data_IF_701107691159
#
_entry.id   IF_701107691159
#
_cell.length_a   1.000
_cell.length_b   1.000
_cell.length_c   1.000
_cell.angle_alpha   90.00
_cell.angle_beta   90.00
_cell.angle_gamma   90.00
#
_symmetry.space_group_name_H-M   'P 1'
#
loop_
_entity.id
_entity.type
_entity.pdbx_description
1 polymer ?
#
# COMPACT_ATOMS: atom_id res chain seq x y z
N UNK A 1 10.24 -32.73 -14.17
CA UNK A 1 8.77 -31.83 -15.14
C UNK A 1 9.52 -30.02 -14.79
N UNK A 2 10.34 -29.79 -15.66
CA UNK A 2 10.97 -27.92 -15.78
C UNK A 2 9.40 -27.26 -15.99
N UNK A 3 9.06 -27.15 -14.57
CA UNK A 3 8.26 -25.84 -14.58
C UNK A 3 8.26 -24.24 -15.07
N UNK A 4 7.61 -24.13 -16.34
CA UNK A 4 8.40 -22.95 -17.21
C UNK A 4 8.45 -22.00 -16.22
N UNK A 5 9.10 -20.80 -15.50
CA UNK A 5 8.97 -19.73 -14.94
C UNK A 5 7.63 -19.13 -14.96
N UNK A 6 7.24 -18.80 -16.08
CA UNK A 6 5.80 -18.05 -16.04
C UNK A 6 4.51 -19.31 -15.23
N UNK A 7 4.61 -20.30 -15.09
CA UNK A 7 3.89 -21.21 -14.57
C UNK A 7 4.13 -20.47 -12.79
N UNK A 8 5.21 -20.39 -12.23
CA UNK A 8 5.42 -20.22 -11.02
C UNK A 8 5.21 -18.59 -10.50
N UNK A 9 5.87 -17.97 -11.32
CA UNK A 9 4.70 -16.51 -11.62
C UNK A 9 3.69 -16.05 -11.57
N UNK A 10 2.66 -17.23 -12.19
CA UNK A 10 1.51 -17.23 -12.32
C UNK A 10 0.89 -17.72 -11.09
N UNK A 11 1.23 -19.39 -10.11
CA UNK A 11 0.75 -19.32 -9.01
C UNK A 11 1.24 -18.21 -7.87
N UNK A 12 2.52 -17.56 -7.64
CA UNK A 12 2.49 -16.65 -7.54
C UNK A 12 1.10 -15.38 -6.84
N UNK A 13 1.24 -15.17 -8.78
CA UNK A 13 -0.02 -14.90 -8.75
C UNK A 13 -1.46 -14.68 -8.37
N UNK A 14 -1.69 -15.89 -8.31
CA UNK A 14 -3.13 -16.36 -8.00
C UNK A 14 -3.26 -16.21 -6.59
N UNK A 15 -2.08 -16.79 -5.87
CA UNK A 15 -1.94 -16.52 -4.48
C UNK A 15 -1.77 -15.79 -3.64
N UNK A 16 -1.90 -14.57 -4.76
CA UNK A 16 -1.86 -13.29 -4.10
C UNK A 16 -3.13 -12.30 -3.01
N UNK A 17 -3.45 -12.88 -2.20
CA UNK A 17 -4.81 -11.99 -1.97
C UNK A 17 -4.96 -10.49 -2.21
N UNK A 18 -3.73 -9.71 -2.47
CA UNK A 18 -4.26 -8.19 -2.83
C UNK A 18 -4.17 -8.26 -4.64
N UNK A 19 -3.87 -8.91 -5.06
CA UNK A 19 -3.98 -9.54 -6.63
C UNK A 19 -5.68 -10.15 -7.20
N UNK A 20 -5.91 -11.13 -6.22
CA UNK A 20 -7.49 -11.47 -6.20
C UNK A 20 -8.31 -10.15 -5.80
N UNK A 21 -7.95 -9.15 -4.85
CA UNK A 21 -8.92 -8.65 -4.25
C UNK A 21 -9.15 -7.02 -5.34
N UNK A 22 -7.79 -6.98 -6.11
CA UNK A 22 -7.79 -5.81 -7.18
C UNK A 22 -8.61 -6.65 -8.88
N UNK A 23 -8.23 -7.81 -9.02
CA UNK A 23 -9.22 -8.40 -10.22
C UNK A 23 -10.73 -8.17 -9.30
N UNK A 24 -11.15 -8.94 -8.57
CA UNK A 24 -12.71 -8.58 -7.72
C UNK A 24 -13.22 -6.77 -7.80
N UNK A 25 -12.45 -6.07 -7.67
CA UNK A 25 -12.81 -4.88 -7.81
C UNK A 25 -12.98 -4.23 -9.40
N UNK A 26 -12.17 -4.59 -10.68
CA UNK A 26 -12.32 -4.86 -11.66
C UNK A 26 -13.30 -5.22 -12.19
N UNK A 27 -13.73 -6.57 -12.03
CA UNK A 27 -14.90 -7.36 -12.12
C UNK A 27 -16.39 -6.78 -11.83
N UNK A 28 -15.95 -6.32 -10.75
CA UNK A 28 -17.62 -5.46 -10.17
C UNK A 28 -17.77 -4.29 -10.94
N UNK A 29 -16.76 -3.64 -11.13
CA UNK A 29 -16.53 -2.24 -11.65
C UNK A 29 -16.91 -2.38 -13.35
N UNK A 30 -17.02 -3.64 -14.19
CA UNK A 30 -17.45 -3.63 -15.38
C UNK A 30 -18.94 -4.10 -14.84
N UNK A 31 -18.99 -5.05 -13.77
CA UNK A 31 -20.09 -5.70 -14.85
C UNK A 31 -21.48 -4.93 -13.62
N UNK A 32 -20.68 -3.32 -12.74
CA UNK A 32 -21.95 -2.52 -12.31
C UNK A 32 -22.23 -3.23 -10.83
N UNK A 33 -21.76 -4.16 -10.49
CA UNK A 33 -22.33 -4.22 -9.21
C UNK A 33 -21.82 -4.12 -7.99
N UNK A 34 -22.82 -3.35 -7.57
CA UNK A 34 -22.65 -2.47 -6.35
C UNK A 34 -21.39 -3.66 -5.45
N UNK A 35 -20.17 -3.06 -5.33
CA UNK A 35 -19.10 -3.53 -4.27
C UNK A 35 -19.95 -3.13 -3.41
N UNK A 36 -20.87 -3.33 -2.81
CA UNK A 36 -21.17 -3.17 -0.95
C UNK A 36 -19.50 -3.36 -0.74
N UNK A 37 -19.20 -2.30 -0.26
CA UNK A 37 -17.89 -1.92 0.40
C UNK A 37 -17.72 -2.80 1.40
N UNK A 38 -16.99 -3.80 1.31
CA UNK A 38 -16.34 -4.92 2.18
C UNK A 38 -15.39 -4.15 2.67
N UNK A 39 -16.06 -3.21 3.86
CA UNK A 39 -15.54 -2.34 4.46
C UNK A 39 -14.14 -2.69 5.42
N UNK A 40 -13.35 -2.80 4.86
CA UNK A 40 -11.73 -2.76 5.70
C UNK A 40 -11.76 -1.27 6.07
N UNK A 41 -12.37 -0.83 6.10
CA UNK A 41 -12.90 0.64 6.86
C UNK A 41 -13.15 -0.24 8.40
N UNK A 42 -11.97 -1.51 8.72
CA UNK A 42 -12.21 -0.83 10.61
C UNK A 42 -11.75 0.34 10.38
N UNK A 43 -12.94 1.42 10.86
CA UNK A 43 -13.03 2.86 11.46
C UNK A 43 -11.87 2.11 12.94
N UNK A 44 -10.56 2.02 12.62
CA UNK A 44 -9.73 2.34 13.53
C UNK A 44 -9.60 3.77 13.66
N UNK A 45 -10.07 4.31 14.70
CA UNK A 45 -10.29 5.18 15.58
C UNK A 45 -8.76 5.41 15.91
N UNK A 46 -7.84 5.90 14.97
CA UNK A 46 -6.40 5.70 15.06
C UNK A 46 -6.00 6.40 16.43
N UNK A 47 -5.96 6.10 17.52
CA UNK A 47 -5.16 6.85 18.72
C UNK A 47 -4.41 7.34 18.81
N UNK A 48 -4.10 8.39 18.72
CA UNK A 48 -2.57 9.41 18.36
C UNK A 48 -1.62 8.13 19.43
N UNK A 49 -2.00 8.10 20.51
CA UNK A 49 -0.82 7.07 21.69
C UNK A 49 -1.02 5.59 20.62
N UNK A 50 -1.72 4.94 20.27
CA UNK A 50 -1.66 3.83 19.76
C UNK A 50 -0.78 3.87 18.52
N UNK A 51 -0.27 5.00 17.77
CA UNK A 51 0.38 4.58 16.37
C UNK A 51 1.91 4.25 16.83
N UNK A 52 2.48 3.21 16.35
CA UNK A 52 3.06 2.49 15.91
C UNK A 52 4.32 2.25 14.88
N UNK A 53 4.89 3.74 14.76
CA UNK A 53 5.57 3.99 13.57
C UNK A 53 6.51 2.86 12.85
N UNK A 54 6.55 2.54 11.83
CA UNK A 54 6.91 1.08 10.96
C UNK A 54 8.32 2.02 10.98
N UNK A 55 9.28 0.97 10.37
CA UNK A 55 10.90 2.10 9.51
C UNK A 55 10.49 2.68 8.29
N UNK A 56 9.45 2.31 7.74
CA UNK A 56 9.35 3.23 6.33
C UNK A 56 8.47 4.48 6.50
N UNK A 57 7.71 4.32 7.76
CA UNK A 57 7.26 5.74 8.47
C UNK A 57 8.39 6.68 8.63
N UNK A 58 9.80 6.08 9.42
CA UNK A 58 10.74 6.59 10.32
C UNK A 58 11.56 7.51 9.27
N UNK A 59 11.83 6.32 7.77
CA UNK A 59 12.56 6.83 6.70
C UNK A 59 12.03 7.87 5.93
N UNK A 60 10.28 8.37 5.37
CA UNK A 60 9.72 9.38 5.18
C UNK A 60 9.79 10.55 6.01
N UNK A 61 9.68 10.10 7.25
CA UNK A 61 9.45 11.14 8.34
C UNK A 61 11.09 12.21 7.95
N UNK A 62 12.14 11.27 7.93
CA UNK A 62 13.61 11.77 8.08
C UNK A 62 13.74 12.32 6.18
N UNK A 63 13.34 12.37 5.54
CA UNK A 63 13.32 12.66 4.05
C UNK A 63 12.73 13.78 4.60
N UNK A 64 11.63 13.98 4.77
CA UNK A 64 11.18 15.40 4.97
C UNK A 64 11.82 16.02 5.83
N UNK A 65 11.88 15.97 7.14
CA UNK A 65 12.89 17.13 8.21
C UNK A 65 14.35 17.37 7.00
N UNK A 66 14.83 16.24 6.71
CA UNK A 66 16.11 16.82 6.01
C UNK A 66 15.68 17.57 4.73
N UNK A 67 15.09 17.28 3.93
CA UNK A 67 14.52 18.23 2.96
C UNK A 67 14.46 19.50 3.24
N UNK A 68 13.35 19.77 4.51
CA UNK A 68 13.48 20.95 5.22
C UNK A 68 14.84 22.21 5.36
N UNK A 69 15.13 21.01 6.38
CA UNK A 69 16.38 21.66 6.77
C UNK A 69 17.93 21.99 5.73
N UNK A 70 17.70 21.58 4.76
CA UNK A 70 18.40 21.65 3.73
C UNK A 70 17.92 23.11 2.86
N UNK A 71 16.59 22.92 2.94
CA UNK A 71 16.13 24.26 2.32
C UNK A 71 16.39 25.25 2.46
N UNK A 72 16.14 25.47 4.51
CA UNK A 72 16.57 26.74 5.74
C UNK A 72 18.02 26.13 5.20
N UNK A 73 18.78 25.77 5.51
CA UNK A 73 20.43 26.19 5.17
C UNK A 73 20.91 26.63 3.92
N UNK A 74 20.26 26.13 2.65
CA UNK A 74 19.76 26.55 1.64
C UNK A 74 19.61 28.10 1.40
N UNK A 75 18.70 28.56 1.73
CA UNK A 75 18.13 29.86 2.19
C UNK A 75 18.43 30.77 2.81
N UNK A 76 19.71 30.56 3.79
CA UNK A 76 20.83 31.08 4.46
C UNK A 76 22.33 32.20 3.87
N UNK A 77 21.50 32.02 2.65
CA UNK A 77 23.02 32.80 1.69
C UNK A 77 22.24 34.33 0.91
#
# INVERSE_FOLDING_TARGET
MRQPLEELLYQKLIQSPVFNSWVRRIHARINRIPLEEQSFSAHRIVDINDYTPTTWHKINAFRIIFADELKKAFLFR
#
